data_IF_240198096967
#
_entry.id   IF_240198096967
#
_cell.length_a   1.000
_cell.length_b   1.000
_cell.length_c   1.000
_cell.angle_alpha   90.00
_cell.angle_beta   90.00
_cell.angle_gamma   90.00
#
_symmetry.space_group_name_H-M   'P 1'
#
loop_
_entity.id
_entity.type
_entity.pdbx_description
1 polymer ?
#
# COMPACT_ATOMS: atom_id res chain seq x y z
N UNK A 1 -6.50 -2.68 39.54
CA UNK A 1 -6.32 -3.29 38.04
C UNK A 1 -6.11 -2.25 37.18
N UNK A 2 -5.20 -2.39 36.47
CA UNK A 2 -5.16 -1.16 35.36
C UNK A 2 -5.65 -2.29 34.26
N UNK A 3 -7.16 -1.27 33.34
CA UNK A 3 -7.31 -2.24 32.16
C UNK A 3 -6.68 -1.73 31.12
N UNK A 4 -5.31 -2.04 30.97
CA UNK A 4 -5.05 -1.96 29.57
C UNK A 4 -6.03 -1.88 28.22
N UNK A 5 -6.81 -0.82 28.02
CA UNK A 5 -7.50 -0.31 26.84
C UNK A 5 -6.84 -1.09 25.45
N UNK A 6 -7.03 -2.08 25.00
CA UNK A 6 -6.54 -2.07 23.64
C UNK A 6 -6.83 -1.11 22.82
N UNK A 7 -6.17 -0.41 21.76
CA UNK A 7 -6.38 0.51 20.74
C UNK A 7 -7.52 0.14 19.56
N UNK A 8 -8.60 0.99 19.53
CA UNK A 8 -9.56 0.61 18.50
C UNK A 8 -9.07 0.67 17.37
N UNK A 9 -9.42 0.15 16.15
CA UNK A 9 -9.46 0.13 14.77
C UNK A 9 -8.93 1.84 14.37
N UNK A 10 -10.17 2.66 14.83
CA UNK A 10 -10.07 4.16 14.43
C UNK A 10 -8.92 4.88 15.27
N UNK A 11 -8.78 4.41 16.48
CA UNK A 11 -7.01 5.34 16.78
C UNK A 11 -5.91 4.69 16.03
N UNK A 12 -5.97 3.44 15.48
CA UNK A 12 -4.64 3.12 14.86
C UNK A 12 -4.76 3.42 13.56
N UNK A 13 -6.15 3.84 12.76
CA UNK A 13 -6.29 4.27 11.34
C UNK A 13 -5.53 5.76 11.56
N UNK A 14 -6.23 6.50 12.84
CA UNK A 14 -5.69 7.96 12.29
C UNK A 14 -4.23 8.24 13.17
N UNK A 15 -3.62 7.34 13.70
CA UNK A 15 -1.92 7.51 13.98
C UNK A 15 -1.52 7.42 12.75
N UNK A 16 -1.89 6.18 11.63
CA UNK A 16 -1.17 6.13 10.67
C UNK A 16 -0.84 7.02 9.63
N UNK A 17 0.63 7.12 9.13
CA UNK A 17 1.35 7.99 8.30
C UNK A 17 0.50 7.75 6.90
N UNK A 18 -0.36 6.83 6.55
CA UNK A 18 -1.32 6.83 5.51
C UNK A 18 -2.23 7.97 5.71
N UNK A 19 -2.79 7.87 7.12
CA UNK A 19 -4.05 8.91 7.19
C UNK A 19 -3.70 10.03 7.19
N UNK A 20 -2.63 10.27 7.87
CA UNK A 20 -1.83 11.96 7.74
C UNK A 20 -1.79 12.40 6.36
N UNK A 21 -0.75 11.45 5.51
CA UNK A 21 -0.94 11.75 4.04
C UNK A 21 -1.89 11.76 3.14
N UNK A 22 -3.01 11.16 3.60
CA UNK A 22 -4.43 11.49 2.55
C UNK A 22 -4.98 12.43 3.08
N UNK A 23 -4.80 12.54 4.98
CA UNK A 23 -5.76 14.31 4.69
C UNK A 23 -4.98 15.28 4.44
N UNK A 24 -4.10 15.18 4.39
CA UNK A 24 -3.29 16.51 3.22
C UNK A 24 -3.42 16.14 2.05
N UNK A 25 -3.75 15.56 1.10
CA UNK A 25 -3.78 16.03 0.08
C UNK A 25 -5.37 15.55 -0.50
N UNK A 26 -6.07 15.44 0.50
CA UNK A 26 -7.93 14.88 0.07
C UNK A 26 -8.64 16.31 0.50
N UNK A 27 -9.01 17.20 0.34
CA UNK A 27 -10.09 18.51 0.68
C UNK A 27 -11.32 18.64 0.37
N UNK A 28 -11.54 17.72 -0.40
CA UNK A 28 -13.07 17.53 -0.40
C UNK A 28 -13.90 16.23 1.07
N UNK A 29 -14.77 16.76 1.38
CA UNK A 29 -15.67 16.27 2.21
C UNK A 29 -16.09 14.46 1.62
N UNK A 30 -16.69 14.57 0.76
CA UNK A 30 -16.80 13.08 -0.13
C UNK A 30 -15.52 12.38 -0.22
N UNK A 31 -14.78 12.99 -0.68
CA UNK A 31 -13.51 12.04 -1.18
C UNK A 31 -12.50 11.87 -0.48
N UNK A 32 -12.63 12.46 0.74
CA UNK A 32 -12.23 11.93 2.14
C UNK A 32 -13.06 11.12 2.88
N UNK A 33 -14.34 11.10 2.91
CA UNK A 33 -15.10 9.85 3.28
C UNK A 33 -14.79 8.53 2.69
N UNK A 34 -14.49 8.99 1.48
CA UNK A 34 -14.27 7.25 1.17
C UNK A 34 -12.72 6.81 1.09
N UNK A 35 -11.70 7.57 1.23
CA UNK A 35 -10.33 7.61 1.81
C UNK A 35 -10.00 7.41 3.10
N UNK A 36 -11.31 7.61 4.11
CA UNK A 36 -11.12 6.88 5.32
C UNK A 36 -11.74 6.05 5.42
N UNK A 37 -12.47 5.55 4.43
CA UNK A 37 -13.08 3.73 5.14
C UNK A 37 -11.85 3.36 4.21
N UNK A 38 -10.58 3.89 3.53
CA UNK A 38 -9.67 2.66 2.92
C UNK A 38 -8.73 2.83 4.20
N UNK A 39 -8.35 3.82 4.96
CA UNK A 39 -7.42 4.08 5.88
C UNK A 39 -8.25 2.90 7.16
N UNK A 40 -9.40 3.13 7.37
CA UNK A 40 -10.17 2.20 8.34
C UNK A 40 -10.16 0.36 7.89
N UNK A 41 -10.41 0.34 6.66
CA UNK A 41 -9.96 -0.85 6.49
C UNK A 41 -8.61 -1.33 6.52
N UNK A 42 -7.71 -0.74 6.10
CA UNK A 42 -6.33 -0.81 6.52
C UNK A 42 -5.91 -1.19 7.88
N UNK A 43 -6.34 -0.38 8.74
CA UNK A 43 -6.35 -0.29 10.19
C UNK A 43 -6.87 -2.21 10.91
N UNK A 44 -7.40 -2.82 10.15
CA UNK A 44 -7.99 -4.01 10.49
C UNK A 44 -7.23 -5.31 10.13
N UNK A 45 -5.92 -4.90 9.59
CA UNK A 45 -4.99 -5.90 9.12
C UNK A 45 -3.64 -5.53 9.87
N UNK A 46 -3.28 -7.15 10.40
CA UNK A 46 -2.02 -7.13 11.35
C UNK A 46 -0.79 -7.41 10.83
N UNK A 47 -0.79 -7.44 9.05
CA UNK A 47 0.24 -7.83 8.65
C UNK A 47 0.00 -7.41 6.93
N UNK A 48 1.42 -7.25 6.44
CA UNK A 48 1.20 -6.63 4.95
C UNK A 48 0.59 -7.65 3.77
N UNK A 49 0.17 -7.34 2.95
CA UNK A 49 -0.41 -8.61 2.23
C UNK A 49 0.52 -9.50 1.63
N UNK A 50 0.67 -11.25 2.19
CA UNK A 50 0.73 -11.72 1.45
C UNK A 50 0.02 -13.59 0.45
N UNK A 51 -0.74 -12.79 0.44
CA UNK A 51 -1.67 -13.98 -0.73
C UNK A 51 -2.40 -13.41 -1.20
N UNK A 52 -3.14 -13.71 -2.79
CA UNK A 52 -3.65 -13.10 -3.99
C UNK A 52 -5.43 -12.80 -3.17
N UNK A 53 -5.84 -13.66 -1.99
CA UNK A 53 -7.00 -12.97 -1.82
C UNK A 53 -6.94 -11.36 -0.62
N UNK A 54 -5.71 -11.16 -0.11
CA UNK A 54 -5.51 -10.46 0.74
C UNK A 54 -5.59 -8.76 0.01
N UNK A 55 -4.78 -9.43 -1.30
CA UNK A 55 -4.18 -8.19 -2.10
C UNK A 55 -6.31 -8.04 -3.24
N UNK A 56 -6.98 -8.81 -3.15
CA UNK A 56 -8.12 -8.50 -3.88
C UNK A 56 -9.07 -8.09 -2.77
N UNK A 57 -8.73 -8.22 -1.67
CA UNK A 57 -9.57 -7.18 -0.40
C UNK A 57 -9.50 -5.54 -1.41
N UNK A 58 -8.40 -4.71 -1.80
CA UNK A 58 -8.58 -3.46 -2.54
C UNK A 58 -9.30 -3.27 -3.27
N UNK A 59 -9.80 -4.74 -4.53
CA UNK A 59 -10.55 -4.24 -5.32
C UNK A 59 -11.60 -3.54 -5.17
N UNK A 60 -12.51 -3.38 -4.12
CA UNK A 60 -13.67 -2.60 -3.49
C UNK A 60 -12.87 -1.14 -3.79
N UNK A 61 -11.96 -0.45 -3.46
CA UNK A 61 -11.53 0.97 -3.71
C UNK A 61 -11.02 0.78 -5.08
N UNK A 62 -10.54 -0.26 -5.97
CA UNK A 62 -9.71 -0.35 -7.15
C UNK A 62 -10.69 0.59 -7.73
N UNK A 63 -11.76 1.36 -7.91
CA UNK A 63 -12.76 1.95 -9.32
C UNK A 63 -13.15 3.42 -8.47
N UNK A 64 -12.14 3.93 -7.47
CA UNK A 64 -12.18 5.64 -6.81
C UNK A 64 -11.10 5.96 -7.57
N UNK A 65 -11.02 6.90 -8.58
CA UNK A 65 -9.80 7.35 -9.38
C UNK A 65 -9.35 8.45 -8.39
N UNK A 66 -9.55 9.64 -8.04
CA UNK A 66 -9.63 9.88 -6.67
C UNK A 66 -8.44 9.70 -5.89
N UNK A 67 -9.12 8.69 -4.90
CA UNK A 67 -8.46 7.48 -4.27
C UNK A 67 -7.11 7.71 -4.79
N UNK A 68 -7.38 6.37 -5.74
CA UNK A 68 -6.39 5.81 -6.32
C UNK A 68 -4.98 6.49 -6.78
N UNK A 69 -5.51 7.90 -7.41
CA UNK A 69 -4.31 9.13 -8.15
C UNK A 69 -3.77 9.41 -6.70
N UNK A 70 -4.62 9.63 -5.70
CA UNK A 70 -4.05 10.68 -4.35
C UNK A 70 -2.86 9.03 -4.01
N UNK A 71 -3.21 8.16 -3.90
CA UNK A 71 -2.87 7.11 -3.49
C UNK A 71 -1.16 7.25 -4.27
N UNK A 72 -0.86 6.94 -5.61
CA UNK A 72 -0.38 7.09 -6.58
C UNK A 72 0.98 8.37 -6.35
N UNK A 73 0.62 9.38 -6.13
CA UNK A 73 0.74 10.41 -5.18
C UNK A 73 1.64 10.25 -4.15
N UNK A 74 0.84 10.09 -3.30
CA UNK A 74 1.65 9.70 -1.94
C UNK A 74 3.19 8.83 -2.35
N UNK A 75 2.62 7.58 -2.97
CA UNK A 75 3.73 6.19 -2.74
C UNK A 75 5.21 6.93 -3.99
N UNK A 76 4.92 8.04 -4.79
CA UNK A 76 5.88 8.82 -5.08
C UNK A 76 6.63 9.76 -4.01
N UNK A 77 6.35 9.58 -2.84
CA UNK A 77 7.09 10.56 -2.02
C UNK A 77 6.79 9.68 -0.48
N UNK A 78 6.76 8.89 -0.66
CA UNK A 78 6.29 7.78 0.41
C UNK A 78 7.10 6.82 0.46
N UNK A 79 8.62 6.91 1.59
CA UNK A 79 9.59 5.35 1.02
C UNK A 79 9.12 4.86 2.42
N UNK A 80 9.56 3.70 2.49
CA UNK A 80 9.68 2.39 3.82
C UNK A 80 11.00 1.97 4.26
N UNK A 81 11.62 3.07 4.95
CA UNK A 81 13.01 3.00 5.32
C UNK A 81 13.28 1.20 5.90
N UNK A 82 14.40 1.01 5.63
CA UNK A 82 15.26 -0.50 5.95
C UNK A 82 14.93 -1.20 7.21
N UNK A 83 15.13 0.41 8.45
CA UNK A 83 15.24 0.19 9.24
C UNK A 83 14.89 1.24 10.52
N UNK A 84 13.84 1.79 10.09
CA UNK A 84 13.45 2.95 10.90
C UNK A 84 12.37 2.45 12.10
N UNK A 85 13.09 2.39 13.18
CA UNK A 85 12.33 2.75 14.59
C UNK A 85 10.97 3.18 14.27
N UNK A 86 11.22 4.54 13.94
CA UNK A 86 10.31 5.65 12.99
C UNK A 86 9.01 5.27 12.92
N UNK A 87 8.92 3.83 12.00
CA UNK A 87 7.71 3.40 11.53
C UNK A 87 6.92 2.55 11.73
N UNK A 88 5.93 2.55 12.61
CA UNK A 88 5.03 1.45 13.01
C UNK A 88 4.87 0.32 12.07
N UNK A 89 4.70 -1.02 13.04
CA UNK A 89 4.25 -2.30 11.99
C UNK A 89 2.89 -1.63 10.69
N UNK A 90 2.01 -0.55 11.50
CA UNK A 90 0.91 -0.36 10.68
C UNK A 90 1.51 0.76 9.55
N UNK A 91 2.20 1.37 10.02
CA UNK A 91 2.80 2.23 8.16
C UNK A 91 2.95 1.03 7.67
N UNK A 92 4.17 -0.06 7.67
CA UNK A 92 4.24 -0.94 6.51
C UNK A 92 3.19 -1.55 6.05
N UNK A 93 2.42 -2.06 7.20
CA UNK A 93 1.13 -2.33 6.70
C UNK A 93 0.03 -1.78 5.30
N UNK A 94 0.16 -0.63 5.44
CA UNK A 94 -0.85 1.09 4.62
C UNK A 94 0.32 0.75 3.69
N UNK A 95 1.29 1.07 3.90
CA UNK A 95 2.55 1.08 2.39
C UNK A 95 2.00 0.09 1.86
N UNK A 96 2.06 -1.38 1.85
CA UNK A 96 2.06 -2.70 1.14
C UNK A 96 0.35 -2.61 0.85
N UNK A 97 -0.71 -2.09 1.35
CA UNK A 97 -1.84 -2.08 1.08
C UNK A 97 -2.35 -1.24 -0.25
N UNK A 98 -1.45 0.02 -0.29
CA UNK A 98 -1.39 1.37 -1.03
C UNK A 98 -0.97 0.42 -2.41
N UNK A 99 0.33 -0.75 -2.26
CA UNK A 99 0.64 -0.97 -3.61
C UNK A 99 -0.11 -2.13 -4.21
N UNK A 100 -0.91 -2.99 -3.24
CA UNK A 100 -1.33 -3.57 -3.46
C UNK A 100 -2.68 -2.87 -4.06
N UNK A 101 -3.46 -2.02 -3.71
CA UNK A 101 -4.43 -1.15 -4.67
C UNK A 101 -3.79 -0.61 -5.69
N UNK A 102 -2.71 0.16 -5.84
CA UNK A 102 -2.58 0.49 -7.16
C UNK A 102 -2.50 -0.90 -8.52
N UNK A 103 -1.93 -2.16 -7.83
CA UNK A 103 -1.83 -3.39 -8.26
C UNK A 103 -2.97 -4.03 -8.68
N UNK A 104 -4.20 -3.67 -8.49
CA UNK A 104 -5.60 -4.29 -8.89
C UNK A 104 -6.29 -3.07 -9.61
N UNK A 105 -5.51 -1.94 -9.34
CA UNK A 105 -6.16 -0.65 -10.17
C UNK A 105 -6.28 -1.09 -11.48
N UNK A 106 -7.36 -0.82 -11.98
CA UNK A 106 -7.57 -0.94 -14.03
C UNK A 106 -7.24 0.96 -14.82
N UNK A 107 -7.66 1.34 -14.06
CA UNK A 107 -7.40 2.93 -14.26
C UNK A 107 -6.13 3.43 -14.36
N UNK A 108 -5.38 4.48 -15.10
CA UNK A 108 -4.22 5.13 -15.21
C UNK A 108 -3.42 3.78 -15.06
N UNK A 109 -3.55 2.19 -15.77
CA UNK A 109 -2.95 1.10 -15.65
C UNK A 109 -1.49 1.19 -15.87
N UNK A 110 -1.00 2.16 -16.92
CA UNK A 110 0.41 1.72 -17.61
C UNK A 110 1.21 3.12 -16.22
N UNK A 111 0.83 4.12 -15.91
CA UNK A 111 1.21 5.30 -14.69
C UNK A 111 1.47 4.05 -13.70
N UNK A 112 0.47 3.43 -13.11
CA UNK A 112 0.00 2.44 -11.65
C UNK A 112 1.64 1.62 -12.10
N UNK A 113 1.74 1.03 -13.03
CA UNK A 113 2.50 -0.14 -13.18
C UNK A 113 3.92 0.13 -13.41
N UNK A 114 4.00 1.53 -14.22
CA UNK A 114 5.64 2.36 -13.90
C UNK A 114 6.02 2.79 -12.76
N UNK A 115 4.81 3.27 -12.20
CA UNK A 115 5.31 3.74 -10.60
C UNK A 115 5.69 2.53 -9.39
N UNK A 116 5.10 1.22 -9.76
CA UNK A 116 5.55 -0.11 -9.42
C UNK A 116 6.74 -0.63 -9.89
N UNK A 117 7.19 -0.03 -10.98
CA UNK A 117 8.58 -0.67 -11.36
C UNK A 117 9.43 0.53 -10.63
N UNK A 118 9.22 1.73 -10.59
CA UNK A 118 10.28 2.70 -10.20
C UNK A 118 10.54 1.91 -8.41
N UNK A 119 9.20 1.85 -7.65
CA UNK A 119 9.33 1.01 -6.57
C UNK A 119 10.56 0.29 -6.43
N UNK A 120 9.81 -0.73 -7.51
CA UNK A 120 10.83 -2.03 -7.03
C UNK A 120 12.32 -1.43 -7.35
N UNK A 121 12.53 -0.74 -8.56
CA UNK A 121 14.37 -0.55 -8.72
C UNK A 121 14.69 0.18 -7.34
N UNK A 122 13.83 1.19 -6.51
CA UNK A 122 14.42 1.49 -5.41
C UNK A 122 14.67 0.88 -4.03
N UNK A 123 13.59 -0.16 -3.71
CA UNK A 123 13.91 -0.83 -2.88
C UNK A 123 15.01 -1.77 -2.93
N UNK A 124 15.04 -2.98 -4.56
CA UNK A 124 16.52 -3.06 -4.81
C UNK A 124 17.54 -2.60 -4.75
N UNK A 125 17.74 -1.13 -5.28
CA UNK A 125 19.21 -0.19 -4.91
C UNK A 125 18.93 -0.28 -3.37
N UNK A 126 18.03 0.10 -2.26
CA UNK A 126 18.25 0.11 -1.18
C UNK A 126 18.62 -1.07 -0.56
N UNK A 127 18.90 -2.11 -1.05
CA UNK A 127 18.47 -3.82 -0.37
C UNK A 127 18.04 -3.63 0.70
N UNK A 128 16.68 -3.07 0.61
CA UNK A 128 15.35 -3.06 1.45
C UNK A 128 15.26 -4.57 1.53
N UNK A 129 14.84 -4.47 3.10
CA UNK A 129 14.50 -6.00 3.66
C UNK A 129 12.88 -6.43 2.90
N UNK A 130 12.02 -5.52 2.77
CA UNK A 130 10.81 -5.68 2.42
C UNK A 130 10.63 -5.56 0.93
N UNK A 131 12.08 -6.27 0.32
CA UNK A 131 11.95 -6.44 -1.01
C UNK A 131 11.18 -7.98 -1.32
N UNK A 132 11.39 -8.40 -0.47
CA UNK A 132 10.47 -10.82 -0.17
C UNK A 132 8.96 -9.99 -0.10
N UNK A 133 9.02 -8.94 0.20
CA UNK A 133 7.06 -8.35 0.26
C UNK A 133 6.44 -8.51 -1.38
N UNK A 134 7.65 -7.38 -1.54
CA UNK A 134 7.09 -6.96 -2.81
C UNK A 134 7.42 -8.20 -3.95
N UNK A 135 8.08 -8.96 -3.93
CA UNK A 135 8.59 -10.13 -5.13
C UNK A 135 7.17 -10.45 -4.73
N UNK A 136 6.71 -11.27 -3.63
CA UNK A 136 5.81 -12.10 -3.19
C UNK A 136 4.46 -11.79 -3.80
N UNK A 137 4.37 -9.91 -3.52
CA UNK A 137 3.18 -9.09 -4.40
C UNK A 137 3.15 -9.36 -5.55
N UNK A 138 4.03 -9.55 -6.06
CA UNK A 138 3.90 -9.46 -7.79
C UNK A 138 3.72 -10.89 -7.82
N UNK A 139 4.36 -11.88 -7.82
CA UNK A 139 4.53 -13.48 -8.37
C UNK A 139 2.85 -13.94 -7.77
N UNK A 140 2.16 -13.36 -6.67
CA UNK A 140 0.58 -13.96 -6.31
C UNK A 140 -0.09 -13.24 -7.33
N UNK A 141 0.08 -11.69 -7.07
CA UNK A 141 -1.21 -10.71 -8.16
C UNK A 141 -0.94 -11.15 -9.62
N UNK A 142 0.77 -11.49 -10.52
CA UNK A 142 0.20 -11.91 -11.50
C UNK A 142 -0.38 -13.11 -12.57
N UNK A 143 -0.89 -13.58 -11.74
CA UNK A 143 -1.77 -14.71 -12.26
C UNK A 143 -3.40 -14.40 -12.76
N UNK A 144 -3.66 -13.17 -11.85
CA UNK A 144 -4.88 -12.09 -12.72
C UNK A 144 -4.91 -11.13 -13.34
N UNK A 145 -3.26 -10.44 -12.86
CA UNK A 145 -3.11 -9.51 -13.46
C UNK A 145 -1.23 -9.23 -14.25
N UNK A 146 -1.97 -10.28 -15.15
CA UNK A 146 -0.47 -10.45 -15.92
C UNK A 146 0.52 -9.61 -16.65
N UNK A 147 0.20 -8.20 -16.73
CA UNK A 147 0.89 -7.14 -17.20
C UNK A 147 2.12 -7.00 -15.88
N UNK A 148 2.02 -7.35 -14.52
CA UNK A 148 2.29 -7.19 -13.51
C UNK A 148 3.90 -8.33 -13.47
N UNK A 149 3.71 -9.14 -14.81
CA UNK A 149 5.07 -10.39 -15.04
C UNK A 149 6.43 -9.82 -15.35
N UNK A 150 6.46 -8.49 -15.94
CA UNK A 150 7.51 -7.40 -16.12
C UNK A 150 8.14 -7.13 -14.91
N UNK A 151 7.60 -7.11 -13.68
CA UNK A 151 8.05 -6.57 -12.52
C UNK A 151 8.63 -7.80 -11.98
N UNK A 152 8.22 -8.90 -12.26
CA UNK A 152 8.78 -9.90 -11.55
C UNK A 152 10.40 -10.43 -12.12
N UNK A 153 10.40 -10.12 -13.15
CA UNK A 153 11.71 -10.23 -13.84
C UNK A 153 12.91 -9.35 -13.06
N UNK A 154 12.81 -8.56 -12.80
CA UNK A 154 13.76 -7.96 -11.88
C UNK A 154 14.21 -8.12 -10.34
N UNK A 155 13.65 -8.97 -10.17
CA UNK A 155 13.60 -9.61 -8.84
C UNK A 155 14.78 -11.11 -8.68
N UNK A 156 14.77 -11.34 -10.52
CA UNK A 156 15.52 -12.85 -10.33
C UNK A 156 17.05 -12.72 -10.03
N UNK A 157 17.73 -11.74 -9.77
CA UNK A 157 19.02 -11.30 -10.22
C UNK A 157 19.71 -11.57 -8.12
N UNK A 158 18.91 -11.06 -7.35
CA UNK A 158 18.55 -10.53 -5.72
C UNK A 158 18.99 -11.75 -5.41
#
# INVERSE_FOLDING_TARGET
>A
MVVIKGRSNKEIAKDSQLYKLLKDEISGEKDWEKAWMYCKKISTFTHAPVSLKEYERMEKFADDDILVTTIASILQKWTVPNENSILSGFDVIGYFYSIALLSVAKHNREQNIYLLSKICDTLIKEKNQYCGVLVRNITKLKKKYPDLIHLEDKFRNL
#
